data_IF_336275419117
#
_entry.id   IF_336275419117
#
_cell.length_a   1.000
_cell.length_b   1.000
_cell.length_c   1.000
_cell.angle_alpha   90.00
_cell.angle_beta   90.00
_cell.angle_gamma   90.00
#
_symmetry.space_group_name_H-M   'P 1'
#
loop_
_entity.id
_entity.type
_entity.pdbx_description
1 polymer ?
#
# COMPACT_ATOMS: atom_id res chain seq x y z
N UNK A 1 14.30 -28.22 -47.05
CA UNK A 1 15.50 -27.56 -46.85
C UNK A 1 15.54 -27.27 -45.39
N UNK A 2 16.22 -28.02 -44.26
CA UNK A 2 17.06 -28.02 -44.30
C UNK A 2 16.81 -27.37 -42.49
N UNK A 3 17.22 -28.00 -41.64
CA UNK A 3 17.71 -28.58 -40.56
C UNK A 3 18.90 -27.29 -39.94
N UNK A 4 18.86 -27.02 -38.62
CA UNK A 4 20.27 -27.38 -37.38
C UNK A 4 19.30 -27.38 -35.87
N UNK A 5 19.53 -28.53 -35.66
CA UNK A 5 19.76 -29.26 -34.20
C UNK A 5 20.88 -28.55 -33.85
N UNK A 6 21.33 -28.18 -32.59
CA UNK A 6 22.59 -29.04 -31.63
C UNK A 6 22.30 -28.76 -30.42
N UNK A 7 21.91 -29.62 -29.53
CA UNK A 7 22.38 -29.64 -28.29
C UNK A 7 23.31 -30.65 -28.43
N UNK A 8 24.27 -29.89 -27.61
CA UNK A 8 25.95 -30.32 -27.14
C UNK A 8 25.56 -30.68 -25.68
N UNK A 9 25.29 -31.67 -24.66
CA UNK A 9 25.63 -31.86 -23.43
C UNK A 9 27.42 -31.75 -23.27
N UNK A 10 27.58 -30.84 -22.29
CA UNK A 10 28.84 -31.52 -21.61
C UNK A 10 28.79 -32.31 -20.47
N UNK A 11 29.30 -33.60 -20.62
CA UNK A 11 29.35 -34.80 -19.76
C UNK A 11 30.35 -33.60 -18.51
N UNK A 12 29.74 -33.83 -17.26
CA UNK A 12 30.45 -33.69 -15.91
C UNK A 12 32.33 -33.68 -15.95
N UNK A 13 32.80 -32.55 -15.84
CA UNK A 13 34.12 -32.63 -14.84
C UNK A 13 34.03 -31.56 -13.71
N UNK A 14 33.43 -32.37 -12.74
CA UNK A 14 33.74 -31.80 -10.98
C UNK A 14 35.35 -31.34 -11.16
N UNK A 15 35.17 -29.90 -11.15
CA UNK A 15 36.41 -29.43 -9.76
C UNK A 15 36.02 -27.65 -9.54
N UNK A 16 35.98 -27.80 -8.09
CA UNK A 16 35.63 -26.80 -7.31
C UNK A 16 35.30 -25.18 -8.17
N UNK A 17 34.28 -24.74 -7.27
CA UNK A 17 33.75 -23.27 -7.55
C UNK A 17 35.12 -22.74 -6.50
N UNK A 18 36.12 -21.61 -7.13
CA UNK A 18 36.78 -21.06 -6.44
C UNK A 18 36.03 -19.48 -6.18
N UNK A 19 35.60 -19.47 -4.62
CA UNK A 19 34.76 -18.09 -4.46
C UNK A 19 35.82 -17.05 -4.40
N UNK A 20 35.55 -16.06 -5.18
CA UNK A 20 36.40 -15.05 -5.15
C UNK A 20 35.94 -14.29 -4.37
N UNK A 21 36.69 -13.93 -3.01
CA UNK A 21 36.39 -13.01 -2.13
C UNK A 21 36.90 -11.37 -2.08
N UNK A 22 35.39 -10.97 -2.25
CA UNK A 22 35.93 -9.50 -2.59
C UNK A 22 35.58 -8.54 -1.35
N UNK A 23 37.15 -8.15 -1.16
CA UNK A 23 37.45 -7.40 0.40
C UNK A 23 36.62 -5.92 0.07
N UNK A 24 35.75 -5.54 0.82
CA UNK A 24 35.88 -4.14 0.22
C UNK A 24 36.07 -3.14 1.73
N UNK A 25 36.95 -2.33 1.52
CA UNK A 25 37.44 -1.51 2.82
C UNK A 25 36.29 -0.31 2.75
N UNK A 26 35.65 -0.12 3.85
CA UNK A 26 35.59 1.52 4.38
C UNK A 26 35.86 1.69 5.72
N UNK A 27 36.53 3.02 5.74
CA UNK A 27 37.07 3.38 7.22
C UNK A 27 38.14 2.69 7.96
N UNK A 28 39.02 1.92 6.69
CA UNK A 28 39.89 1.34 7.16
C UNK A 28 39.96 -0.32 7.57
N UNK A 29 38.11 -0.55 7.65
CA UNK A 29 37.82 -1.81 8.63
C UNK A 29 37.20 -3.11 7.19
N UNK A 30 38.19 -4.02 7.36
CA UNK A 30 37.82 -4.96 6.35
C UNK A 30 36.97 -5.95 6.70
N UNK A 31 35.85 -6.11 6.09
CA UNK A 31 34.38 -6.92 6.19
C UNK A 31 34.44 -8.22 5.42
N UNK A 32 34.84 -9.34 6.10
CA UNK A 32 34.66 -10.88 5.68
C UNK A 32 33.44 -11.28 5.16
N UNK A 33 32.76 -11.43 4.60
CA UNK A 33 31.52 -12.20 4.50
C UNK A 33 31.46 -13.60 4.86
N UNK A 34 30.64 -13.64 5.70
CA UNK A 34 30.46 -14.94 6.77
C UNK A 34 29.49 -15.85 6.64
N UNK A 35 29.81 -16.89 5.45
CA UNK A 35 28.86 -18.43 5.90
C UNK A 35 28.07 -18.12 5.42
N UNK A 36 27.63 -19.24 4.28
CA UNK A 36 26.32 -19.81 3.92
C UNK A 36 25.55 -19.77 2.33
N UNK A 37 25.96 -21.33 1.89
CA UNK A 37 25.45 -21.42 0.59
C UNK A 37 23.85 -20.89 0.65
N UNK A 38 23.09 -19.92 0.36
CA UNK A 38 21.85 -19.63 0.62
C UNK A 38 20.81 -19.94 -1.16
N UNK A 39 20.13 -20.58 -1.29
CA UNK A 39 19.74 -20.57 -2.94
C UNK A 39 19.20 -19.11 -3.21
N UNK A 40 19.77 -18.77 -4.43
CA UNK A 40 19.62 -17.92 -4.96
C UNK A 40 19.45 -16.04 -4.46
N UNK A 41 20.21 -16.19 -3.80
CA UNK A 41 20.26 -14.38 -3.19
C UNK A 41 20.31 -13.30 -4.61
N UNK A 42 20.89 -13.17 -5.61
CA UNK A 42 21.00 -12.34 -6.96
C UNK A 42 19.64 -12.68 -7.56
N UNK A 43 18.89 -13.37 -7.86
CA UNK A 43 17.21 -13.56 -8.02
C UNK A 43 16.48 -12.67 -7.44
N UNK A 44 16.70 -12.50 -6.13
CA UNK A 44 15.99 -11.89 -5.39
C UNK A 44 16.43 -10.14 -5.42
N UNK A 45 17.70 -10.09 -5.21
CA UNK A 45 18.32 -8.80 -5.48
C UNK A 45 18.08 -8.26 -6.70
N UNK A 46 18.18 -8.93 -7.98
CA UNK A 46 17.60 -8.65 -9.40
C UNK A 46 16.29 -8.22 -9.16
N UNK A 47 15.38 -9.14 -8.70
CA UNK A 47 14.09 -8.26 -8.09
C UNK A 47 13.64 -7.31 -7.47
N UNK A 48 14.33 -7.07 -6.47
CA UNK A 48 14.29 -5.82 -5.66
C UNK A 48 14.82 -4.49 -6.75
N UNK A 49 15.89 -4.67 -7.21
CA UNK A 49 16.37 -3.76 -8.33
C UNK A 49 15.72 -3.40 -9.39
N UNK A 50 14.85 -4.20 -10.41
CA UNK A 50 13.39 -3.89 -11.05
C UNK A 50 12.47 -2.85 -10.40
N UNK A 51 12.30 -3.74 -9.01
CA UNK A 51 11.24 -2.30 -8.83
C UNK A 51 11.62 -1.05 -8.19
N UNK A 52 12.96 -0.71 -7.64
CA UNK A 52 13.53 0.38 -7.78
C UNK A 52 13.70 1.12 -8.40
N UNK A 53 13.88 0.23 -9.67
CA UNK A 53 14.47 1.31 -11.19
C UNK A 53 13.05 1.93 -11.18
N UNK A 54 11.82 1.44 -10.85
CA UNK A 54 10.46 2.09 -11.20
C UNK A 54 10.28 3.17 -10.34
N UNK A 55 10.19 2.60 -8.69
CA UNK A 55 9.99 3.52 -7.49
C UNK A 55 10.58 4.59 -7.37
N UNK A 56 11.95 4.85 -7.43
CA UNK A 56 13.04 6.03 -7.24
C UNK A 56 12.54 7.03 -8.46
N UNK A 57 12.56 6.62 -9.63
CA UNK A 57 12.19 7.92 -10.68
C UNK A 57 10.62 8.31 -10.67
N UNK A 58 9.68 7.47 -10.09
CA UNK A 58 8.70 7.96 -9.77
C UNK A 58 8.63 9.28 -8.37
N UNK A 59 9.52 8.57 -7.72
CA UNK A 59 9.40 9.30 -6.17
C UNK A 59 10.04 10.66 -6.58
N UNK A 60 11.20 10.89 -7.15
CA UNK A 60 11.65 12.23 -7.49
C UNK A 60 11.21 13.00 -8.44
N UNK A 61 10.32 12.37 -9.05
CA UNK A 61 9.34 13.26 -10.41
C UNK A 61 8.25 13.90 -9.53
N UNK A 62 7.68 13.40 -7.93
CA UNK A 62 6.67 13.72 -7.88
C UNK A 62 7.37 14.68 -6.31
N UNK A 63 8.65 14.78 -5.90
CA UNK A 63 8.79 15.44 -4.95
C UNK A 63 9.58 16.63 -5.71
N UNK A 64 9.05 16.77 -6.90
CA UNK A 64 9.53 18.20 -7.62
C UNK A 64 8.19 18.83 -7.36
N UNK A 65 7.04 18.26 -8.14
CA UNK A 65 5.49 18.58 -8.30
C UNK A 65 4.96 18.90 -6.78
N UNK A 66 5.42 18.56 -5.48
CA UNK A 66 4.88 17.93 -4.09
C UNK A 66 6.13 19.07 -3.17
N UNK A 67 6.48 19.97 -3.97
CA UNK A 67 7.95 20.36 -3.24
C UNK A 67 7.59 21.24 -1.92
N UNK A 68 7.87 21.32 -1.21
CA UNK A 68 7.86 22.23 0.42
C UNK A 68 8.81 23.70 -0.01
N UNK A 69 7.78 24.60 0.05
CA UNK A 69 8.52 25.71 -0.66
C UNK A 69 7.49 27.20 -0.90
N UNK A 70 6.20 26.93 -1.58
CA UNK A 70 5.24 27.99 -1.46
C UNK A 70 4.11 27.77 -1.03
N UNK A 71 4.02 28.80 -0.22
CA UNK A 71 2.33 29.08 0.23
C UNK A 71 1.37 28.38 -0.44
N UNK A 72 1.30 26.67 -0.64
CA UNK A 72 -0.01 26.23 -1.76
C UNK A 72 -1.38 27.09 -1.69
N UNK A 73 -1.65 27.14 -0.46
CA UNK A 73 -2.97 28.04 -0.44
C UNK A 73 -3.23 29.38 -1.69
N UNK A 74 -2.17 30.35 -1.65
CA UNK A 74 -1.92 31.36 -2.48
C UNK A 74 -1.91 30.49 -4.15
N UNK A 75 -0.96 29.38 -4.52
CA UNK A 75 -0.93 29.34 -5.34
C UNK A 75 -2.64 28.55 -5.97
N UNK A 76 -3.09 27.46 -5.11
CA UNK A 76 -4.11 27.07 -5.45
C UNK A 76 -5.21 27.88 -5.65
N UNK A 77 -5.52 29.41 -4.75
CA UNK A 77 -6.54 30.43 -4.43
C UNK A 77 -6.32 31.13 -6.07
N UNK A 78 -5.08 31.22 -6.73
CA UNK A 78 -4.75 32.10 -7.90
C UNK A 78 -5.08 31.42 -8.76
N UNK A 79 -5.13 29.69 -8.89
CA UNK A 79 -5.35 29.15 -10.39
C UNK A 79 -7.36 28.86 -10.00
N UNK A 80 -7.60 29.24 -8.59
CA UNK A 80 -9.15 28.95 -8.94
C UNK A 80 -9.90 30.63 -9.22
N UNK A 81 -9.52 31.26 -8.65
CA UNK A 81 -9.97 32.97 -9.06
C UNK A 81 -8.36 33.78 -9.24
N UNK A 82 -7.99 33.61 -10.76
CA UNK A 82 -6.78 34.66 -11.13
C UNK A 82 -6.71 36.53 -10.71
N UNK A 83 -8.45 36.41 -10.81
CA UNK A 83 -8.71 37.93 -10.89
C UNK A 83 -8.89 38.21 -9.77
N UNK A 84 -8.63 37.76 -8.59
CA UNK A 84 -9.15 38.71 -7.51
C UNK A 84 -8.25 38.96 -6.62
N UNK A 85 -8.97 40.01 -5.83
CA UNK A 85 -8.23 41.14 -5.62
C UNK A 85 -8.93 41.33 -4.10
N UNK A 86 -8.16 42.51 -3.79
CA UNK A 86 -8.13 43.19 -2.08
C UNK A 86 -9.25 44.12 -2.21
N UNK A 87 -9.77 44.67 -3.11
CA UNK A 87 -10.82 45.41 -3.14
C UNK A 87 -12.06 45.51 -4.38
N UNK A 88 -12.28 44.34 -4.84
CA UNK A 88 -13.13 44.30 -5.78
C UNK A 88 -13.88 42.66 -5.51
N UNK A 89 -15.54 43.67 -5.68
CA UNK A 89 -16.18 42.47 -5.59
C UNK A 89 -16.16 40.94 -6.59
N UNK A 90 -15.88 39.83 -6.52
CA UNK A 90 -16.07 38.62 -6.53
C UNK A 90 -17.04 38.36 -8.39
N UNK A 91 -18.35 38.64 -7.43
CA UNK A 91 -19.29 38.35 -8.21
C UNK A 91 -19.73 39.59 -9.13
N UNK A 92 -19.32 40.78 -8.85
CA UNK A 92 -20.17 41.87 -9.84
C UNK A 92 -18.98 42.27 -10.18
N UNK A 93 -17.61 42.52 -9.96
CA UNK A 93 -16.99 43.13 -10.58
C UNK A 93 -16.40 44.27 -9.99
N UNK A 94 -17.48 44.98 -9.15
CA UNK A 94 -17.25 46.20 -9.01
C UNK A 94 -16.46 46.56 -7.70
N UNK A 95 -15.72 47.42 -7.89
CA UNK A 95 -13.95 47.79 -7.05
C UNK A 95 -14.83 48.89 -5.91
N UNK A 96 -14.44 48.26 -4.90
CA UNK A 96 -14.93 49.50 -3.31
C UNK A 96 -14.01 49.97 -2.73
N UNK A 97 -13.69 51.10 -1.85
CA UNK A 97 -12.67 51.97 -1.19
C UNK A 97 -12.28 50.74 0.03
N UNK A 98 -12.81 49.81 -0.06
CA UNK A 98 -12.48 49.30 1.33
C UNK A 98 -11.62 48.19 1.17
N UNK A 99 -10.65 47.41 2.01
CA UNK A 99 -10.29 46.14 1.39
C UNK A 99 -10.41 45.04 2.07
N UNK A 100 -10.03 43.90 2.24
CA UNK A 100 -10.17 42.53 2.27
C UNK A 100 -9.24 42.10 3.54
N UNK A 101 -10.09 42.74 4.76
CA UNK A 101 -9.68 42.55 5.78
C UNK A 101 -10.59 41.73 7.04
N UNK A 102 -11.76 41.52 6.41
CA UNK A 102 -12.80 40.31 6.94
C UNK A 102 -14.12 39.95 5.87
N UNK A 103 -14.13 39.04 5.86
CA UNK A 103 -15.41 38.46 5.28
C UNK A 103 -16.79 39.71 5.45
N UNK A 104 -17.43 39.79 4.49
CA UNK A 104 -18.81 41.00 4.08
C UNK A 104 -19.65 40.97 2.86
N UNK A 105 -20.79 41.18 2.91
CA UNK A 105 -21.70 41.31 1.84
C UNK A 105 -21.15 42.51 1.07
N UNK A 106 -21.17 42.40 0.02
CA UNK A 106 -21.00 43.57 -1.32
C UNK A 106 -22.35 44.70 -1.32
N UNK A 107 -22.22 45.85 -1.44
CA UNK A 107 -23.02 46.74 -1.00
C UNK A 107 -23.88 46.91 -2.40
N UNK A 108 -23.55 46.14 -3.96
CA UNK A 108 -23.45 46.58 -4.81
C UNK A 108 -24.62 45.87 -5.23
N UNK A 109 -24.29 44.12 -5.17
CA UNK A 109 -24.89 42.90 -5.36
C UNK A 109 -25.16 42.38 -3.96
N UNK A 110 -25.39 42.50 -3.14
CA UNK A 110 -25.41 42.24 -1.87
C UNK A 110 -24.83 40.39 -1.45
N UNK A 111 -24.08 40.00 -2.50
CA UNK A 111 -23.69 38.71 -2.01
C UNK A 111 -22.86 39.06 -1.53
N UNK A 112 -22.49 37.26 -0.31
CA UNK A 112 -21.34 37.35 0.56
C UNK A 112 -19.93 37.17 -0.13
N UNK A 113 -19.11 38.24 0.25
CA UNK A 113 -17.70 37.95 0.03
C UNK A 113 -16.70 37.29 0.86
N UNK A 114 -16.33 36.47 0.46
CA UNK A 114 -15.16 36.07 1.86
C UNK A 114 -13.68 36.30 1.45
N UNK A 115 -13.01 36.19 2.46
CA UNK A 115 -11.33 36.81 2.69
C UNK A 115 -10.59 35.41 2.93
N UNK A 116 -9.69 35.64 1.78
CA UNK A 116 -8.60 34.35 2.43
C UNK A 116 -7.10 35.20 1.97
N UNK A 117 -5.96 35.39 2.50
CA UNK A 117 -5.04 35.59 1.83
C UNK A 117 -4.96 36.93 1.69
N UNK A 118 -5.86 38.07 2.04
CA UNK A 118 -5.91 39.56 1.87
C UNK A 118 -6.69 39.42 0.69
N UNK A 119 -7.61 38.96 0.23
CA UNK A 119 -8.58 39.17 -1.43
C UNK A 119 -9.48 38.64 -0.87
N UNK A 120 -10.46 38.77 -2.26
CA UNK A 120 -12.25 38.63 -2.52
C UNK A 120 -12.10 37.11 -3.08
N UNK A 121 -12.94 36.86 -2.33
CA UNK A 121 -13.28 35.40 -3.27
C UNK A 121 -14.27 34.86 -2.71
N UNK A 122 -15.35 34.10 -3.71
CA UNK A 122 -17.14 33.46 -3.44
C UNK A 122 -17.14 32.22 -3.01
N UNK A 123 -17.91 31.99 -2.55
CA UNK A 123 -17.92 30.89 -1.33
C UNK A 123 -17.78 29.45 -2.21
N UNK A 124 -17.95 29.38 -3.83
CA UNK A 124 -17.96 28.08 -4.69
C UNK A 124 -16.55 28.60 -4.64
N UNK A 125 -15.41 29.48 -4.53
CA UNK A 125 -14.05 29.26 -4.98
C UNK A 125 -13.73 28.99 -3.72
N UNK A 126 -14.06 29.13 -2.51
CA UNK A 126 -13.29 28.28 -1.40
C UNK A 126 -13.79 27.08 -1.14
N UNK A 127 -14.72 26.94 -1.44
CA UNK A 127 -15.62 24.74 -1.36
C UNK A 127 -14.94 24.16 -2.35
N UNK A 128 -14.47 25.01 -3.41
CA UNK A 128 -13.35 24.40 -4.36
C UNK A 128 -11.67 24.51 -3.54
N UNK A 129 -11.55 25.51 -3.05
CA UNK A 129 -10.23 25.26 -2.49
C UNK A 129 -10.05 24.49 -1.31
N UNK A 130 -10.68 24.09 -0.69
CA UNK A 130 -11.57 22.98 0.61
C UNK A 130 -11.25 21.59 -0.29
N UNK A 131 -11.88 21.69 -1.35
CA UNK A 131 -11.38 20.17 -2.10
C UNK A 131 -10.27 19.79 -2.41
N UNK A 132 -9.72 21.09 -3.43
CA UNK A 132 -8.43 20.62 -4.45
C UNK A 132 -7.73 20.63 -2.76
N UNK A 133 -7.37 21.23 -1.83
CA UNK A 133 -6.48 21.36 -0.22
C UNK A 133 -6.15 19.94 -0.25
N UNK A 134 -7.50 19.55 0.01
CA UNK A 134 -7.42 18.43 0.82
C UNK A 134 -6.71 17.16 0.02
N UNK A 135 -6.72 17.01 -1.43
CA UNK A 135 -6.48 16.14 -2.29
C UNK A 135 -5.11 16.29 -2.20
N UNK A 136 -4.24 17.75 -2.16
CA UNK A 136 -3.27 17.92 -2.21
C UNK A 136 -2.12 17.41 -1.23
N UNK A 137 -3.15 17.58 0.29
CA UNK A 137 -1.97 17.47 1.09
C UNK A 137 -2.07 15.76 1.33
N UNK A 138 -3.32 15.24 1.33
CA UNK A 138 -3.07 13.71 0.89
C UNK A 138 -2.33 13.37 0.31
N UNK A 139 -1.79 13.91 -0.93
CA UNK A 139 -0.79 13.20 -2.13
C UNK A 139 0.61 13.42 -1.17
N UNK A 140 0.59 14.97 -0.90
CA UNK A 140 1.87 15.63 -0.24
C UNK A 140 2.31 14.42 0.92
N UNK A 141 1.26 13.39 1.57
CA UNK A 141 1.67 13.06 2.67
C UNK A 141 1.83 11.92 2.36
N UNK A 142 1.34 10.96 1.34
CA UNK A 142 1.89 9.60 0.20
C UNK A 142 3.50 10.03 -0.23
N UNK A 143 3.58 10.97 -0.82
CA UNK A 143 4.78 11.74 -1.29
C UNK A 143 5.86 11.17 -0.15
N UNK A 144 5.74 11.91 0.79
CA UNK A 144 6.90 11.91 2.35
C UNK A 144 6.90 10.27 2.88
N UNK A 145 5.47 9.47 2.67
CA UNK A 145 5.51 8.37 3.59
C UNK A 145 6.47 7.40 2.45
N UNK A 146 6.23 8.02 1.05
CA UNK A 146 7.01 7.03 -0.13
C UNK A 146 8.44 7.05 0.24
N UNK A 147 8.84 8.34 0.95
CA UNK A 147 10.32 8.60 1.27
C UNK A 147 10.85 7.21 2.09
N UNK A 148 9.77 7.27 3.44
CA UNK A 148 10.12 6.27 4.51
C UNK A 148 10.13 5.18 3.97
N UNK A 149 9.38 5.10 3.10
CA UNK A 149 9.52 3.81 2.98
C UNK A 149 10.36 2.93 1.86
N UNK A 150 11.23 4.11 1.27
CA UNK A 150 11.57 3.77 0.40
C UNK A 150 13.33 3.62 0.85
N UNK A 151 13.88 4.09 2.03
CA UNK A 151 14.34 3.97 2.97
C UNK A 151 14.67 2.72 3.79
N UNK A 152 13.26 2.40 3.98
CA UNK A 152 13.31 0.87 4.91
C UNK A 152 13.26 -0.43 3.96
N UNK A 153 13.03 -0.05 2.68
CA UNK A 153 13.85 -1.64 1.72
C UNK A 153 15.10 -1.38 1.85
N UNK A 154 15.80 -0.16 1.53
CA UNK A 154 16.98 -0.69 1.48
C UNK A 154 18.22 -1.03 3.14
N UNK A 155 17.29 -0.51 3.79
CA UNK A 155 17.64 -0.55 5.73
C UNK A 155 17.60 -2.39 5.49
N UNK A 156 16.15 -3.06 4.88
CA UNK A 156 15.86 -4.03 5.04
C UNK A 156 16.88 -4.93 3.76
N UNK A 157 17.09 -4.84 2.92
CA UNK A 157 17.92 -5.32 1.69
C UNK A 157 19.58 -5.31 2.03
N UNK A 158 19.74 -4.37 3.50
CA UNK A 158 21.09 -4.51 4.09
C UNK A 158 21.12 -5.69 4.78
N UNK A 159 20.18 -5.37 5.65
CA UNK A 159 19.61 -6.79 6.32
C UNK A 159 19.45 -8.02 5.78
N UNK A 160 19.58 -8.22 4.54
CA UNK A 160 18.85 -9.36 3.60
C UNK A 160 18.05 -9.80 4.35
N UNK A 161 16.78 -9.12 4.80
CA UNK A 161 15.33 -9.88 4.84
C UNK A 161 14.36 -9.10 3.61
N UNK A 162 14.95 -10.09 2.63
CA UNK A 162 13.73 -10.03 1.38
C UNK A 162 12.59 -9.95 1.40
N UNK A 163 11.67 -10.86 2.71
CA UNK A 163 10.06 -10.89 2.68
C UNK A 163 9.81 -9.57 3.19
N UNK A 164 10.51 -8.58 4.25
CA UNK A 164 10.30 -7.27 4.46
C UNK A 164 10.70 -6.40 3.13
N UNK A 165 11.71 -6.38 2.39
CA UNK A 165 11.78 -5.47 1.39
C UNK A 165 10.54 -6.19 -0.08
N UNK A 166 9.66 -7.08 -0.20
CA UNK A 166 8.70 -6.82 -0.96
C UNK A 166 7.56 -6.92 -0.37
N UNK A 167 7.66 -6.78 1.19
CA UNK A 167 6.08 -5.90 1.81
C UNK A 167 6.16 -4.58 1.92
N UNK A 168 7.44 -3.71 2.34
CA UNK A 168 7.79 -2.28 1.73
C UNK A 168 7.50 -2.03 0.22
N UNK A 169 7.84 -2.43 -1.02
CA UNK A 169 7.86 -2.22 -1.81
C UNK A 169 6.44 -2.44 -2.46
N UNK A 170 5.76 -3.70 -1.57
CA UNK A 170 3.97 -2.96 -2.07
C UNK A 170 3.66 -1.64 -1.41
N UNK A 171 3.82 -1.89 -0.09
CA UNK A 171 3.13 -0.36 0.48
C UNK A 171 4.03 0.82 -0.22
N UNK A 172 5.32 0.81 -1.01
CA UNK A 172 5.93 2.03 -1.89
C UNK A 172 5.18 2.23 -3.27
N UNK A 173 3.92 0.81 -3.71
CA UNK A 173 3.49 0.70 -4.82
C UNK A 173 2.15 1.15 -3.91
N UNK A 174 1.80 0.97 -3.32
CA UNK A 174 0.26 1.45 -2.86
C UNK A 174 0.33 3.16 -2.50
N UNK A 175 1.31 3.90 -2.08
CA UNK A 175 1.61 5.07 -1.92
C UNK A 175 1.49 5.75 -3.44
N UNK A 176 2.34 5.27 -4.06
CA UNK A 176 2.35 5.59 -5.79
C UNK A 176 0.66 5.71 -6.55
N UNK A 177 0.20 5.06 -5.82
CA UNK A 177 -1.20 4.56 -6.16
C UNK A 177 -1.97 5.98 -5.77
N UNK A 178 -2.29 6.01 -4.50
CA UNK A 178 -2.71 7.08 -4.25
C UNK A 178 -2.61 8.48 -5.07
N UNK A 179 -0.99 8.99 -5.05
CA UNK A 179 -0.48 9.49 -5.43
C UNK A 179 -1.15 10.51 -7.32
N UNK A 180 -1.18 9.29 -7.61
CA UNK A 180 -1.33 8.62 -9.31
C UNK A 180 -1.67 7.80 -9.77
N UNK A 181 -3.07 7.23 -9.31
CA UNK A 181 -3.60 5.98 -10.15
C UNK A 181 -3.97 6.17 -11.51
N UNK A 182 -2.83 5.55 -12.23
CA UNK A 182 -2.41 5.83 -13.49
C UNK A 182 -2.23 4.45 -13.96
N UNK A 183 -2.94 3.90 -15.38
CA UNK A 183 -2.24 2.85 -15.81
C UNK A 183 -1.24 2.93 -16.26
N UNK A 184 0.34 1.73 -15.99
CA UNK A 184 1.19 2.20 -16.43
C UNK A 184 1.60 1.24 -17.69
N UNK A 185 2.75 1.09 -18.35
CA UNK A 185 3.37 0.11 -19.26
C UNK A 185 2.50 -1.37 -19.07
N UNK A 186 2.17 -1.39 -20.06
CA UNK A 186 0.94 -3.39 -20.27
C UNK A 186 -0.32 -2.93 -19.80
N UNK A 187 -0.64 -1.56 -19.26
CA UNK A 187 -2.09 -1.21 -18.82
C UNK A 187 -2.20 -1.60 -17.68
N UNK A 188 -1.38 -1.98 -16.62
CA UNK A 188 -1.52 -2.07 -15.84
C UNK A 188 -1.05 -1.06 -14.47
N UNK A 189 -2.08 -1.46 -13.25
CA UNK A 189 -2.25 0.24 -12.38
C UNK A 189 -1.12 -0.36 -11.00
N UNK A 190 -0.43 0.73 -10.53
CA UNK A 190 0.38 0.91 -9.08
C UNK A 190 -0.35 -0.50 -8.55
N UNK A 191 -1.50 -0.29 -7.91
CA UNK A 191 -2.41 -1.27 -7.00
C UNK A 191 -2.12 -3.26 -7.81
N UNK A 192 -2.00 -3.20 -9.14
CA UNK A 192 -1.62 -4.43 -9.47
C UNK A 192 -0.13 -4.79 -9.46
N UNK A 193 0.93 -3.74 -9.48
CA UNK A 193 2.44 -3.86 -9.15
C UNK A 193 2.30 -3.94 -8.10
N UNK A 194 1.69 -3.62 -6.84
CA UNK A 194 2.13 -4.26 -5.47
C UNK A 194 1.46 -5.12 -5.09
N UNK A 195 0.14 -5.83 -5.55
CA UNK A 195 -0.07 -7.28 -5.37
C UNK A 195 0.60 -7.82 -6.17
N UNK A 196 1.06 -7.63 -7.51
CA UNK A 196 2.37 -8.57 -8.10
C UNK A 196 3.69 -9.01 -7.49
N UNK A 197 3.46 -7.96 -6.37
CA UNK A 197 4.75 -7.92 -5.60
C UNK A 197 5.18 -9.50 -4.52
N UNK A 198 3.84 -9.53 -3.55
CA UNK A 198 3.42 -10.22 -2.45
C UNK A 198 2.86 -11.43 -3.10
N UNK A 199 3.70 -12.57 -3.94
CA UNK A 199 3.63 -13.21 -4.73
C UNK A 199 4.12 -14.62 -3.55
N UNK A 200 4.04 -16.08 -3.98
CA UNK A 200 4.57 -17.17 -3.32
C UNK A 200 6.26 -16.60 -3.13
N UNK A 201 7.34 -16.24 -4.25
CA UNK A 201 8.08 -16.24 -3.68
C UNK A 201 8.69 -15.33 -2.37
N UNK A 202 7.79 -14.13 -2.29
CA UNK A 202 7.80 -13.43 -1.52
C UNK A 202 7.45 -14.18 -0.36
N UNK A 203 6.90 -15.12 0.09
CA UNK A 203 6.93 -15.91 0.84
C UNK A 203 7.72 -17.39 1.38
N UNK A 204 8.05 -17.26 0.73
CA UNK A 204 9.09 -18.40 0.21
C UNK A 204 10.60 -17.79 0.77
N UNK A 205 11.14 -16.44 0.37
CA UNK A 205 11.78 -15.57 1.12
C UNK A 205 11.61 -15.41 2.59
N UNK A 206 10.40 -15.32 3.02
CA UNK A 206 10.26 -14.82 4.46
C UNK A 206 11.04 -16.24 5.48
N UNK A 207 10.65 -17.20 4.67
CA UNK A 207 10.57 -18.67 5.05
C UNK A 207 12.17 -19.38 5.48
N UNK A 208 12.63 -18.53 3.87
CA UNK A 208 14.18 -19.48 4.32
C UNK A 208 14.92 -18.46 5.20
N UNK A 209 13.95 -17.34 5.48
CA UNK A 209 15.04 -16.84 6.60
C UNK A 209 14.74 -16.90 7.94
N UNK A 210 13.16 -17.72 7.98
CA UNK A 210 13.57 -18.19 9.45
C UNK A 210 13.80 -19.21 10.51
N UNK A 211 14.07 -18.98 11.54
CA UNK A 211 15.33 -20.40 11.93
C UNK A 211 14.05 -21.13 12.70
N UNK A 212 12.71 -20.60 13.07
CA UNK A 212 11.67 -21.28 13.54
C UNK A 212 10.23 -20.57 12.96
N UNK A 213 9.05 -21.38 13.17
CA UNK A 213 7.71 -20.88 13.06
C UNK A 213 7.10 -19.52 13.85
N UNK A 214 7.99 -19.62 15.18
CA UNK A 214 8.00 -18.00 15.24
C UNK A 214 8.43 -17.19 14.42
N UNK A 215 9.58 -16.90 14.53
CA UNK A 215 10.00 -16.50 13.41
C UNK A 215 9.57 -16.30 12.03
N UNK A 216 9.03 -17.14 11.56
CA UNK A 216 8.24 -17.08 10.38
C UNK A 216 7.21 -16.02 10.34
N UNK A 217 6.56 -15.69 11.50
CA UNK A 217 5.88 -15.14 11.70
C UNK A 217 6.29 -13.22 11.93
N UNK A 218 7.24 -13.45 12.84
CA UNK A 218 8.31 -12.43 13.43
C UNK A 218 8.74 -11.58 11.80
N UNK A 219 9.16 -12.44 10.94
CA UNK A 219 9.54 -12.12 9.57
C UNK A 219 8.95 -11.37 9.15
N UNK A 220 7.45 -11.47 8.43
CA UNK A 220 6.79 -10.93 8.16
C UNK A 220 5.80 -11.95 6.99
N UNK A 221 5.36 -12.88 7.30
CA UNK A 221 4.76 -13.89 6.78
C UNK A 221 3.26 -13.75 6.91
N UNK A 222 3.19 -13.22 8.40
CA UNK A 222 1.30 -12.77 8.39
C UNK A 222 0.88 -11.67 8.13
N UNK A 223 2.40 -10.68 8.31
CA UNK A 223 1.97 -9.21 7.48
C UNK A 223 1.85 -9.31 5.39
N UNK A 224 2.12 -10.11 5.34
CA UNK A 224 2.51 -10.53 3.62
C UNK A 224 0.98 -11.16 3.68
N UNK A 225 0.82 -11.82 4.63
CA UNK A 225 -1.42 -12.43 4.16
C UNK A 225 -2.01 -11.06 4.50
N UNK A 226 -1.37 -10.61 5.65
CA UNK A 226 -2.52 -9.05 5.76
C UNK A 226 -1.99 -8.21 4.87
N UNK A 227 -1.52 -7.64 3.94
CA UNK A 227 -1.04 -6.68 3.23
C UNK A 227 -1.68 -7.49 1.90
N UNK A 228 -1.35 -8.27 1.48
CA UNK A 228 -2.56 -8.98 0.45
C UNK A 228 -3.75 -9.16 1.12
N UNK A 229 -4.46 -9.07 1.69
CA UNK A 229 -5.83 -8.80 1.69
C UNK A 229 -6.40 -7.80 1.48
N UNK A 230 -5.68 -6.79 2.46
CA UNK A 230 -5.83 -5.78 2.20
C UNK A 230 -5.80 -4.70 0.57
N UNK A 231 -4.98 -5.42 -0.23
CA UNK A 231 -4.59 -5.06 -1.39
C UNK A 231 -6.14 -5.49 -2.53
N UNK A 232 -6.82 -6.75 -1.86
CA UNK A 232 -7.86 -7.12 -2.52
C UNK A 232 -9.12 -6.87 -1.64
N UNK A 233 -9.32 -5.88 -0.57
CA UNK A 233 -9.79 -4.74 -0.19
C UNK A 233 -10.29 -3.35 -0.78
N UNK A 234 -9.14 -2.92 -1.70
CA UNK A 234 -9.17 -1.74 -2.10
C UNK A 234 -9.89 -2.28 -3.21
N UNK A 235 -9.53 -3.33 -3.90
CA UNK A 235 -10.45 -3.87 -5.72
C UNK A 235 -11.11 -4.02 -5.42
N UNK A 236 -11.78 -4.58 -3.95
CA UNK A 236 -13.82 -4.39 -4.18
C UNK A 236 -14.27 -3.36 -3.75
N UNK A 237 -13.56 -2.23 -3.12
CA UNK A 237 -14.24 -1.04 -3.38
C UNK A 237 -14.01 -0.55 -4.60
N UNK A 238 -13.01 -0.92 -5.65
CA UNK A 238 -12.64 0.74 -6.31
C UNK A 238 -13.51 0.00 -8.08
N UNK A 239 -14.69 -0.66 -7.56
CA UNK A 239 -15.69 -1.23 -9.12
C UNK A 239 -14.71 -2.20 -9.64
N UNK A 240 -14.94 -3.36 -9.17
CA UNK A 240 -15.44 -4.58 -10.29
C UNK A 240 -16.36 -5.30 -10.52
N UNK A 241 -17.12 -6.01 -11.54
CA UNK A 241 -18.12 -6.49 -12.01
C UNK A 241 -18.54 -7.78 -10.68
N UNK A 242 -20.21 -7.69 -10.22
CA UNK A 242 -19.98 -7.73 -9.29
C UNK A 242 -19.67 -9.84 -9.13
N UNK A 243 -19.71 -10.77 -10.46
CA UNK A 243 -18.95 -11.75 -10.33
C UNK A 243 -17.66 -11.40 -9.66
N UNK A 244 -16.46 -10.56 -10.01
CA UNK A 244 -15.30 -10.37 -9.44
C UNK A 244 -15.36 -9.66 -7.83
N UNK A 245 -16.00 -8.93 -7.83
CA UNK A 245 -16.80 -8.69 -6.28
C UNK A 245 -16.52 -9.82 -5.26
N UNK A 246 -17.25 -10.87 -5.43
CA UNK A 246 -17.68 -12.07 -4.84
C UNK A 246 -16.62 -12.89 -4.83
N UNK A 247 -15.59 -12.81 -6.08
CA UNK A 247 -14.17 -13.42 -5.97
C UNK A 247 -13.15 -12.95 -5.27
N UNK A 248 -13.13 -11.67 -5.41
CA UNK A 248 -12.11 -11.09 -4.73
C UNK A 248 -12.71 -10.92 -2.69
N UNK A 249 -13.45 -10.62 -2.53
CA UNK A 249 -14.16 -10.97 -0.91
C UNK A 249 -13.96 -12.82 -0.53
N UNK A 250 -14.13 -13.61 -1.00
CA UNK A 250 -13.38 -14.87 -0.82
C UNK A 250 -12.18 -14.94 -0.83
N UNK A 251 -11.64 -14.94 -1.53
CA UNK A 251 -9.77 -14.74 -1.37
C UNK A 251 -9.11 -13.56 -0.41
N UNK A 252 -9.84 -12.61 -0.03
CA UNK A 252 -9.32 -11.74 1.38
C UNK A 252 -10.10 -12.19 2.69
N UNK A 253 -11.18 -12.62 2.83
CA UNK A 253 -11.62 -13.30 3.62
C UNK A 253 -11.03 -14.62 4.32
N UNK A 254 -10.17 -15.49 3.05
CA UNK A 254 -9.50 -16.49 3.54
C UNK A 254 -8.03 -16.01 3.76
N UNK A 255 -7.51 -14.81 3.16
CA UNK A 255 -6.04 -14.48 3.74
C UNK A 255 -6.50 -13.83 5.03
N UNK A 256 -7.59 -13.28 5.48
CA UNK A 256 -7.33 -12.30 7.30
C UNK A 256 -7.52 -13.66 8.01
N UNK A 257 -8.96 -14.35 7.78
CA UNK A 257 -8.40 -16.01 9.10
C UNK A 257 -7.36 -16.42 8.34
N UNK A 258 -6.75 -16.76 7.63
CA UNK A 258 -5.33 -17.65 7.85
C UNK A 258 -4.20 -16.46 8.46
N UNK A 259 -4.26 -14.95 8.55
CA UNK A 259 -3.43 -14.60 9.01
C UNK A 259 -4.04 -14.60 11.01
N UNK A 260 -5.10 -14.37 11.18
CA UNK A 260 -5.65 -14.67 12.10
C UNK A 260 -5.21 -16.14 12.80
N UNK A 261 -5.14 -16.91 12.06
CA UNK A 261 -5.20 -18.82 11.99
C UNK A 261 -3.69 -19.01 12.59
N UNK A 262 -2.74 -17.84 12.00
CA UNK A 262 -1.18 -18.20 12.44
C UNK A 262 -0.78 -17.10 13.51
N UNK A 263 -1.29 -16.56 13.65
CA UNK A 263 -1.09 -15.41 14.76
C UNK A 263 -1.73 -16.26 16.08
N UNK A 264 -2.63 -16.82 16.43
CA UNK A 264 -3.47 -17.61 17.17
C UNK A 264 -2.35 -19.10 17.40
N UNK A 265 -2.45 -19.72 17.23
CA UNK A 265 -1.86 -21.02 16.88
C UNK A 265 -0.17 -21.03 16.88
N UNK A 266 0.35 -19.18 17.17
CA UNK A 266 1.53 -18.93 17.16
C UNK A 266 2.10 -18.32 19.02
N UNK A 267 0.58 -18.33 19.15
CA UNK A 267 0.30 -17.20 20.57
C UNK A 267 1.15 -15.71 20.51
N UNK A 268 1.24 -15.57 19.19
CA UNK A 268 1.69 -13.72 18.88
C UNK A 268 0.22 -12.93 18.86
N UNK A 269 0.45 -11.70 19.81
CA UNK A 269 -0.47 -10.92 19.27
C UNK A 269 0.09 -9.67 18.31
N UNK A 270 -0.63 -8.91 17.63
CA UNK A 270 -0.12 -8.23 16.67
C UNK A 270 -1.17 -6.96 16.38
N UNK A 271 -0.92 -5.48 16.68
CA UNK A 271 -2.07 -4.69 16.49
C UNK A 271 -3.18 -5.05 15.55
N UNK A 272 -2.94 -5.29 14.16
CA UNK A 272 -4.08 -5.73 12.98
C UNK A 272 -4.78 -7.20 13.47
N UNK A 273 -4.39 -7.81 14.82
CA UNK A 273 -5.30 -8.90 15.32
C UNK A 273 -6.76 -8.25 15.69
N UNK A 274 -6.93 -6.89 15.94
CA UNK A 274 -7.92 -6.37 16.34
C UNK A 274 -9.06 -5.70 14.86
N UNK A 275 -8.22 -5.61 13.88
CA UNK A 275 -8.81 -5.15 12.51
C UNK A 275 -8.94 -6.19 11.32
N UNK A 276 -8.24 -7.38 11.56
CA UNK A 276 -8.70 -8.47 10.66
C UNK A 276 -10.12 -9.01 10.76
N UNK A 277 -11.11 -8.68 12.08
CA UNK A 277 -12.59 -9.19 12.01
C UNK A 277 -13.30 -8.56 11.41
N UNK A 278 -12.71 -6.59 11.36
CA UNK A 278 -13.11 -5.79 10.93
C UNK A 278 -13.48 -6.16 9.25
N UNK A 279 -12.46 -6.13 8.55
CA UNK A 279 -11.91 -6.81 7.33
C UNK A 279 -12.59 -7.84 6.50
N UNK A 280 -12.55 -8.93 7.65
CA UNK A 280 -13.23 -10.12 7.39
C UNK A 280 -14.72 -9.76 7.36
N UNK A 281 -15.35 -9.03 8.18
CA UNK A 281 -16.64 -8.97 7.85
C UNK A 281 -17.24 -7.36 6.74
N UNK A 282 -16.25 -6.77 6.42
CA UNK A 282 -16.26 -5.81 5.33
C UNK A 282 -16.24 -6.43 4.30
N UNK A 283 -15.37 -7.51 3.96
CA UNK A 283 -15.26 -8.24 2.61
C UNK A 283 -16.48 -9.04 2.26
N UNK A 284 -17.08 -9.84 2.85
CA UNK A 284 -18.41 -10.34 3.24
C UNK A 284 -19.62 -9.67 3.22
N UNK A 285 -19.68 -8.63 3.43
CA UNK A 285 -20.35 -7.08 2.95
C UNK A 285 -20.44 -7.06 1.54
N UNK A 286 -19.24 -6.24 1.57
CA UNK A 286 -19.19 -5.69 -0.42
C UNK A 286 -18.81 -7.10 -1.49
N UNK A 287 -18.66 -8.38 -0.74
CA UNK A 287 -19.14 -9.54 -1.93
C UNK A 287 -20.22 -9.75 -1.86
N UNK A 288 -21.24 -9.28 -0.92
CA UNK A 288 -22.44 -10.27 -0.74
C UNK A 288 -22.47 -12.00 -0.53
N UNK A 289 -21.46 -11.99 0.61
CA UNK A 289 -21.09 -13.53 1.09
C UNK A 289 -22.16 -13.91 2.11
N UNK A 290 -22.22 -15.34 1.63
CA UNK A 290 -23.10 -15.46 3.02
C UNK A 290 -22.21 -15.89 3.98
N UNK A 291 -22.69 -15.25 5.64
CA UNK A 291 -21.51 -15.77 6.64
C UNK A 291 -21.11 -16.91 7.32
N UNK A 292 -22.07 -18.40 6.55
CA UNK A 292 -21.17 -19.26 6.25
C UNK A 292 -20.08 -19.66 5.70
N UNK A 293 -19.81 -18.57 5.01
CA UNK A 293 -18.02 -18.67 4.11
C UNK A 293 -16.73 -18.63 4.80
N UNK A 294 -17.43 -17.87 6.27
CA UNK A 294 -16.19 -18.19 7.52
C UNK A 294 -16.37 -19.63 7.71
N UNK A 295 -16.86 -20.46 7.89
CA UNK A 295 -16.38 -21.83 8.66
C UNK A 295 -15.74 -22.14 7.37
N UNK A 296 -16.53 -21.79 6.19
CA UNK A 296 -15.92 -23.03 4.80
C UNK A 296 -14.48 -22.44 4.33
N UNK A 297 -14.29 -21.40 4.64
CA UNK A 297 -12.57 -20.74 4.63
C UNK A 297 -11.77 -21.44 5.98
N UNK A 298 -12.65 -21.48 7.02
CA UNK A 298 -11.18 -22.21 7.90
C UNK A 298 -11.19 -23.65 7.58
N UNK A 299 -12.23 -24.25 7.04
CA UNK A 299 -11.77 -25.77 6.70
C UNK A 299 -11.26 -25.52 5.47
N UNK A 300 -11.08 -25.13 4.76
CA UNK A 300 -10.30 -24.91 3.26
C UNK A 300 -8.76 -24.85 4.21
N UNK A 301 -8.39 -23.93 4.60
CA UNK A 301 -7.06 -23.73 5.50
C UNK A 301 -6.95 -24.91 6.15
N UNK A 302 -7.45 -25.61 7.40
CA UNK A 302 -6.80 -26.69 7.68
C UNK A 302 -7.07 -27.72 6.87
N UNK A 303 -7.56 -28.23 5.65
CA UNK A 303 -7.18 -29.32 4.77
C UNK A 303 -5.73 -28.70 4.14
N UNK A 304 -5.57 -27.41 3.82
CA UNK A 304 -4.58 -27.09 3.20
C UNK A 304 -3.46 -27.24 4.02
N UNK A 305 -3.18 -27.30 4.86
CA UNK A 305 -1.86 -27.29 6.01
C UNK A 305 -2.11 -28.96 6.74
N UNK A 306 -2.97 -29.66 6.05
CA UNK A 306 -3.47 -30.82 6.36
C UNK A 306 -3.05 -31.29 8.02
N UNK A 307 -4.34 -30.07 8.48
CA UNK A 307 -4.86 -30.53 9.56
C UNK A 307 -5.80 -30.72 10.30
N UNK A 308 -5.95 -31.89 11.66
CA UNK A 308 -7.34 -32.75 11.95
C UNK A 308 -8.28 -31.45 12.46
N UNK A 309 -9.36 -31.24 12.16
CA UNK A 309 -10.58 -30.49 13.03
C UNK A 309 -10.98 -31.30 13.85
N UNK A 310 -11.58 -30.86 15.42
CA UNK A 310 -11.15 -29.53 15.75
C UNK A 310 -10.30 -28.93 15.86
N UNK A 311 -9.55 -28.09 14.77
CA UNK A 311 -8.07 -27.55 16.21
C UNK A 311 -8.59 -25.91 16.53
N UNK A 312 -8.12 -26.43 17.93
CA UNK A 312 -8.31 -25.57 18.65
C UNK A 312 -8.22 -23.88 18.84
N UNK A 313 -7.17 -23.80 17.87
CA UNK A 313 -6.74 -22.26 17.36
C UNK A 313 -8.03 -21.59 16.39
N UNK A 314 -8.08 -22.72 15.36
CA UNK A 314 -8.74 -22.43 14.58
C UNK A 314 -10.21 -22.02 14.60
N UNK A 315 -10.63 -23.01 15.94
CA UNK A 315 -12.10 -22.57 16.65
C UNK A 315 -12.07 -20.85 17.61
N UNK A 316 -10.76 -21.20 17.89
CA UNK A 316 -10.97 -19.39 18.50
C UNK A 316 -10.77 -18.41 17.71
N UNK A 317 -9.88 -18.89 16.54
CA UNK A 317 -10.32 -17.77 15.24
C UNK A 317 -11.49 -17.23 14.95
N UNK A 318 -12.10 -18.74 14.21
CA UNK A 318 -13.82 -18.36 14.12
C UNK A 318 -14.56 -17.75 14.74
N UNK A 319 -14.39 -17.95 16.05
CA UNK A 319 -15.24 -17.29 17.26
C UNK A 319 -15.22 -15.53 17.70
N UNK A 320 -13.59 -15.38 17.12
CA UNK A 320 -13.47 -13.92 17.22
C UNK A 320 -13.94 -13.69 16.38
N UNK A 321 -13.80 -13.84 15.16
CA UNK A 321 -14.60 -13.13 13.87
C UNK A 321 -16.51 -13.05 13.56
N UNK A 322 -17.07 -13.88 14.49
CA UNK A 322 -18.16 -14.37 14.39
C UNK A 322 -18.75 -13.22 15.31
N UNK A 323 -17.55 -13.34 16.52
CA UNK A 323 -18.29 -12.07 17.88
C UNK A 323 -17.92 -11.02 17.01
N UNK A 324 -17.60 -10.17 16.33
CA UNK A 324 -17.30 -9.27 15.83
C UNK A 324 -18.78 -9.10 14.49
N UNK A 325 -19.28 -7.85 14.88
CA UNK A 325 -20.44 -7.33 13.88
C UNK A 325 -20.19 -5.62 13.58
N UNK A 326 -20.27 -5.74 12.68
CA UNK A 326 -20.35 -3.96 12.27
C UNK A 326 -21.04 -3.41 12.55
N UNK A 327 -20.63 -2.05 13.38
CA UNK A 327 -21.93 -1.41 13.44
C UNK A 327 -21.87 0.06 11.96
N UNK A 328 -22.99 -0.10 11.46
CA UNK A 328 -23.33 0.26 10.11
C UNK A 328 -23.35 2.08 10.03
N UNK A 329 -22.98 2.54 11.11
CA UNK A 329 -23.15 4.40 11.30
C UNK A 329 -21.60 4.69 12.37
N UNK A 330 -20.59 3.86 12.36
CA UNK A 330 -19.59 4.09 12.82
C UNK A 330 -18.52 4.54 11.88
N UNK A 331 -17.81 5.96 11.99
CA UNK A 331 -17.26 6.84 10.86
C UNK A 331 -15.92 6.10 10.60
N UNK A 332 -15.06 5.18 11.78
CA UNK A 332 -13.94 4.60 11.91
C UNK A 332 -14.30 3.39 11.32
N UNK A 333 -15.27 2.42 11.16
CA UNK A 333 -16.11 1.14 10.34
C UNK A 333 -15.86 1.23 9.16
N UNK A 334 -16.48 2.18 9.07
CA UNK A 334 -17.26 3.22 7.41
C UNK A 334 -15.93 3.65 7.12
N UNK A 335 -14.68 4.20 7.43
CA UNK A 335 -13.71 4.86 6.46
C UNK A 335 -13.07 3.43 5.42
N UNK A 336 -12.94 2.38 5.86
CA UNK A 336 -12.68 1.04 5.17
C UNK A 336 -13.71 0.48 4.05
N UNK A 337 -14.65 0.67 4.28
CA UNK A 337 -16.44 1.01 3.08
C UNK A 337 -16.32 2.15 2.67
N UNK A 338 -15.92 3.30 2.98
CA UNK A 338 -16.32 4.66 2.20
C UNK A 338 -15.34 5.30 1.48
N UNK A 339 -13.37 5.55 1.77
CA UNK A 339 -12.84 5.84 1.05
C UNK A 339 -12.21 5.24 -0.35
#
# INVERSE_FOLDING_TARGET
MGFFDLFKTPQQSTKSAQSFDVTVTVDGKNYVNGFGSQPKNADFEARIKRHNDILIPFYNAQTKEYAYGEDITERLLKQISPMANSNTCPYCGVVHPFTASRARKCPACSEKMVVRKGKFYTEKDIEKLDSISSDYYEKTQQVERLKSVLQTIQDNKLNNNYGRCFLYISEAYDCCAVVRNQSFEGGFTFWDYGWGVLNKDALDAVAVTARSQSDLIMNGYSDILYARGMHLMRELKNNTSDKSKTKFAKIATNLFIEYLFELARNQISDWHEEEAPKMIQVALKLGSLDPTWINESAEAILKQKNMQSPDRFMAATVSKVQDFTIIENEPDQLKWMIY
#
